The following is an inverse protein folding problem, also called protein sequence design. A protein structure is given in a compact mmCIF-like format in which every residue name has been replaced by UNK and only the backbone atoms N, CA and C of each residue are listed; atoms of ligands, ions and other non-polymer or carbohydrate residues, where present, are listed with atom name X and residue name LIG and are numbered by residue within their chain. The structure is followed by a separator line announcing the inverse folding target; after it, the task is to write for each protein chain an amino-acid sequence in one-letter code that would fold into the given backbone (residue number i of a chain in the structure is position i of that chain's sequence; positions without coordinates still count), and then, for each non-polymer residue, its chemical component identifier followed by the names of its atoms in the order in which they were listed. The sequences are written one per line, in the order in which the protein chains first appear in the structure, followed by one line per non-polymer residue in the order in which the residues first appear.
data_IF_232918290732
#
_entry.id   IF_232918290732
#
_cell.length_a   1.000
_cell.length_b   1.000
_cell.length_c   1.000
_cell.angle_alpha   90.00
_cell.angle_beta   90.00
_cell.angle_gamma   90.00
#
_symmetry.space_group_name_H-M   'P 1'
#
loop_
_entity.id
_entity.type
_entity.pdbx_description
1 polymer ?
#
# COMPACT_ATOMS: atom_id res chain seq x y z
N UNK A 1 15.78 -10.09 14.56
CA UNK A 1 16.35 -9.70 13.01
C UNK A 1 15.05 -8.94 12.40
N UNK A 2 15.79 -7.45 11.98
CA UNK A 2 14.58 -7.14 11.04
C UNK A 2 13.89 -8.08 9.65
N UNK A 3 12.63 -8.16 9.95
CA UNK A 3 12.00 -8.66 8.81
C UNK A 3 12.38 -8.24 7.18
N UNK A 4 12.57 -8.86 6.71
CA UNK A 4 12.51 -8.13 5.28
C UNK A 4 11.09 -7.92 4.32
N UNK A 5 10.96 -6.60 3.69
CA UNK A 5 9.82 -6.82 2.56
C UNK A 5 9.33 -8.38 2.28
N UNK A 6 9.99 -8.84 1.57
CA UNK A 6 10.06 -10.20 1.01
C UNK A 6 9.02 -11.27 2.38
N UNK A 7 10.34 -11.07 3.32
CA UNK A 7 9.33 -12.08 4.11
C UNK A 7 8.13 -12.00 4.73
N UNK A 8 8.00 -10.52 5.35
CA UNK A 8 6.21 -9.66 5.36
C UNK A 8 5.24 -10.29 4.04
N UNK A 9 6.07 -10.18 3.07
CA UNK A 9 4.75 -10.62 1.80
C UNK A 9 4.84 -12.37 1.70
N UNK A 10 5.66 -12.84 2.01
CA UNK A 10 5.48 -14.76 1.85
C UNK A 10 4.78 -15.14 3.33
N UNK A 11 5.17 -14.05 4.41
CA UNK A 11 3.88 -14.54 5.91
C UNK A 11 2.79 -14.05 5.62
N UNK A 12 2.42 -13.12 4.69
CA UNK A 12 1.21 -12.68 4.28
C UNK A 12 0.37 -13.73 3.77
N UNK A 13 0.83 -14.18 2.75
CA UNK A 13 0.71 -15.15 1.36
C UNK A 13 0.47 -16.43 2.48
N UNK A 14 1.31 -17.06 3.27
CA UNK A 14 1.30 -17.80 4.39
C UNK A 14 0.40 -18.01 5.19
N UNK A 15 -0.39 -16.68 5.96
CA UNK A 15 -1.66 -16.13 6.83
C UNK A 15 -2.71 -16.61 6.01
N UNK A 16 -3.07 -16.38 5.18
CA UNK A 16 -4.08 -16.31 4.05
C UNK A 16 -3.99 -17.49 3.78
N UNK A 17 -3.74 -18.38 3.57
CA UNK A 17 -3.37 -19.82 2.85
C UNK A 17 -3.69 -19.11 1.35
N UNK A 18 -2.54 -18.36 0.74
CA UNK A 18 -3.28 -18.17 -0.29
C UNK A 18 -1.64 -18.22 -1.52
N UNK A 19 -1.80 -18.52 -2.31
CA UNK A 19 -0.35 -18.11 -3.50
C UNK A 19 -0.12 -17.32 -3.76
N UNK A 20 0.78 -16.64 -4.08
CA UNK A 20 1.37 -15.32 -4.96
C UNK A 20 0.89 -14.94 -6.37
N UNK A 21 0.87 -14.47 -6.93
CA UNK A 21 0.67 -14.51 -8.59
C UNK A 21 1.80 -15.18 -9.46
N UNK A 22 1.23 -16.13 -10.43
CA UNK A 22 2.14 -16.98 -10.98
C UNK A 22 1.90 -16.28 -12.61
N UNK A 23 2.77 -17.31 -13.34
CA UNK A 23 2.97 -16.85 -15.08
C UNK A 23 1.18 -16.87 -15.17
N UNK A 24 0.24 -17.98 -14.94
CA UNK A 24 -1.04 -17.87 -15.08
C UNK A 24 -2.07 -16.86 -14.32
N UNK A 25 -1.78 -16.19 -13.18
CA UNK A 25 -2.33 -15.49 -12.35
C UNK A 25 -2.12 -14.11 -12.16
N UNK A 26 -1.85 -13.15 -12.76
CA UNK A 26 -0.73 -11.92 -12.70
C UNK A 26 -1.54 -10.69 -11.71
N UNK A 27 -2.40 -10.84 -11.35
CA UNK A 27 -3.20 -9.54 -10.62
C UNK A 27 -3.89 -10.33 -9.61
N UNK A 28 -2.94 -9.53 -8.31
CA UNK A 28 -3.09 -9.98 -6.58
C UNK A 28 -4.47 -9.80 -6.84
N UNK A 29 -5.54 -10.23 -5.80
CA UNK A 29 -6.43 -10.41 -5.21
C UNK A 29 -6.50 -10.03 -4.03
N UNK A 30 -6.52 -8.49 -3.40
CA UNK A 30 -6.16 -7.66 -2.16
C UNK A 30 -7.47 -7.85 -1.67
N UNK A 31 -8.43 -8.15 -1.76
CA UNK A 31 -9.04 -8.24 -0.93
C UNK A 31 -9.29 -9.46 0.05
N UNK A 32 -9.01 -10.43 -0.60
CA UNK A 32 -8.55 -12.29 0.06
C UNK A 32 -8.04 -11.90 1.24
N UNK A 33 -6.80 -10.85 0.67
CA UNK A 33 -5.60 -10.89 1.49
C UNK A 33 -5.39 -10.12 2.83
N UNK A 34 -6.19 -9.02 2.51
CA UNK A 34 -6.76 -8.02 3.33
C UNK A 34 -7.77 -8.74 4.53
N UNK A 35 -8.45 -9.92 3.99
CA UNK A 35 -9.34 -10.04 5.22
C UNK A 35 -8.64 -11.12 6.07
N UNK A 36 -7.48 -11.55 5.45
CA UNK A 36 -6.64 -12.59 6.54
C UNK A 36 -5.71 -11.67 7.03
N UNK A 37 -6.49 -10.46 7.83
CA UNK A 37 -5.52 -9.59 9.08
C UNK A 37 -6.70 -8.79 9.13
N UNK A 38 -7.95 -9.26 9.01
CA UNK A 38 -9.51 -8.64 9.74
C UNK A 38 -9.97 -7.41 9.10
N UNK A 39 -8.93 -6.60 7.67
CA UNK A 39 -8.66 -5.54 6.96
C UNK A 39 -9.93 -5.47 6.18
N UNK A 40 -10.84 -4.40 5.97
CA UNK A 40 -11.63 -4.14 4.85
C UNK A 40 -11.48 -2.96 4.19
N UNK A 41 -11.43 -3.13 3.08
CA UNK A 41 -11.34 -2.01 1.90
C UNK A 41 -12.60 -1.70 1.34
N UNK A 42 -13.22 -0.27 1.73
CA UNK A 42 -14.30 0.60 1.32
C UNK A 42 -13.64 1.85 0.35
N UNK A 43 -14.54 2.02 -0.48
CA UNK A 43 -14.55 3.49 -1.69
C UNK A 43 -15.14 4.41 -0.84
N UNK A 44 -14.74 5.41 -0.92
CA UNK A 44 -15.76 6.41 -0.53
C UNK A 44 -15.29 7.96 -1.57
N UNK A 45 -16.35 8.58 -2.11
CA UNK A 45 -16.27 9.67 -2.61
C UNK A 45 -15.87 10.98 -2.06
N UNK A 46 -14.71 11.60 -2.88
CA UNK A 46 -14.42 12.70 -1.24
C UNK A 46 -14.04 12.22 -0.25
N UNK A 47 -12.87 11.18 -0.81
CA UNK A 47 -12.03 11.06 0.39
C UNK A 47 -11.34 12.11 1.29
N UNK A 48 -11.61 12.27 2.40
CA UNK A 48 -10.51 12.73 3.28
C UNK A 48 -10.84 12.11 4.96
N UNK A 49 -10.29 12.74 5.54
CA UNK A 49 -9.78 12.04 6.96
C UNK A 49 -11.33 12.38 7.80
N UNK A 50 -12.02 13.61 7.84
CA UNK A 50 -13.42 13.74 8.00
C UNK A 50 -14.50 12.83 7.39
N UNK A 51 -14.29 12.40 6.17
CA UNK A 51 -15.15 11.63 5.48
C UNK A 51 -15.28 10.05 6.11
N UNK A 52 -13.85 10.06 6.49
CA UNK A 52 -13.65 8.26 6.56
C UNK A 52 -14.38 8.64 8.30
N UNK A 53 -13.86 9.67 9.33
CA UNK A 53 -14.37 9.12 10.40
C UNK A 53 -15.55 9.37 10.72
N UNK A 54 -16.43 9.70 9.96
CA UNK A 54 -17.96 10.03 10.04
C UNK A 54 -18.20 8.55 9.00
N UNK A 55 -17.79 7.91 8.16
CA UNK A 55 -17.89 6.74 8.31
C UNK A 55 -17.90 5.66 9.02
N UNK A 56 -16.39 5.71 10.18
CA UNK A 56 -16.76 4.77 11.07
C UNK A 56 -17.30 5.38 11.97
N UNK A 57 -18.07 6.12 12.58
CA UNK A 57 -19.29 6.49 13.51
C UNK A 57 -20.65 6.29 12.86
N UNK A 58 -20.83 5.72 11.97
CA UNK A 58 -22.11 5.99 11.37
C UNK A 58 -22.28 3.84 11.52
N UNK A 59 -21.04 3.56 11.13
CA UNK A 59 -20.84 2.06 11.47
C UNK A 59 -20.83 1.38 13.09
N UNK A 60 -20.55 2.28 13.77
CA UNK A 60 -20.50 1.79 15.29
C UNK A 60 -18.74 1.65 15.29
N UNK A 61 -18.44 2.08 14.72
CA UNK A 61 -16.62 1.57 14.83
C UNK A 61 -15.73 2.03 15.66
N UNK A 62 -16.32 3.54 15.60
CA UNK A 62 -15.76 4.68 16.78
C UNK A 62 -17.05 5.70 17.71
N UNK A 63 -16.69 6.15 18.43
CA UNK A 63 -18.21 6.51 19.09
C UNK A 63 -17.79 8.45 19.20
N UNK A 64 -16.54 8.71 18.71
CA UNK A 64 -16.32 9.99 18.74
C UNK A 64 -15.40 10.53 17.34
N UNK A 65 -15.41 11.31 16.69
CA UNK A 65 -14.74 11.87 15.85
C UNK A 65 -12.98 11.95 16.05
N UNK A 66 -12.47 11.34 15.23
CA UNK A 66 -10.78 11.78 15.20
C UNK A 66 -10.79 12.50 15.69
N UNK A 67 -10.03 13.05 16.37
CA UNK A 67 -9.07 14.66 16.60
C UNK A 67 -8.68 15.37 15.44
N UNK A 68 -7.76 14.61 14.94
CA UNK A 68 -6.96 14.58 13.69
C UNK A 68 -7.52 15.10 12.11
N UNK A 69 -8.88 14.66 12.39
CA UNK A 69 -9.89 14.61 11.20
C UNK A 69 -9.59 16.09 10.35
N UNK A 70 -9.48 16.41 9.49
CA UNK A 70 -9.58 17.00 8.30
C UNK A 70 -10.13 17.05 7.15
N UNK A 71 -10.36 17.87 5.78
CA UNK A 71 -10.53 17.97 4.87
C UNK A 71 -9.84 17.98 3.67
N UNK A 72 -8.53 17.67 4.09
CA UNK A 72 -7.53 17.37 3.24
C UNK A 72 -7.64 16.49 1.97
N UNK A 73 -7.90 16.50 0.96
CA UNK A 73 -8.23 15.79 0.03
C UNK A 73 -7.40 14.11 -0.10
N UNK A 74 -7.49 12.79 -0.11
CA UNK A 74 -6.68 12.00 0.39
C UNK A 74 -6.99 11.11 -0.85
N UNK A 75 -5.67 10.18 -1.55
CA UNK A 75 -6.18 9.03 -2.02
C UNK A 75 -6.37 7.51 -1.15
N UNK A 76 -5.69 7.39 -0.15
CA UNK A 76 -5.68 6.37 0.75
C UNK A 76 -5.84 7.19 2.18
N UNK A 77 -6.12 6.16 3.10
CA UNK A 77 -6.46 6.37 4.59
C UNK A 77 -6.61 4.92 5.20
N UNK A 78 -5.99 5.17 6.19
CA UNK A 78 -6.05 3.38 7.26
C UNK A 78 -6.41 3.92 8.33
N UNK A 79 -7.43 3.76 9.17
CA UNK A 79 -7.81 3.03 10.47
C UNK A 79 -7.90 1.67 11.21
N UNK A 80 -6.98 1.95 12.13
CA UNK A 80 -6.68 0.95 12.84
C UNK A 80 -7.12 0.87 14.54
N UNK A 81 -7.62 -0.44 14.45
CA UNK A 81 -8.51 -0.58 16.10
C UNK A 81 -7.44 -1.48 16.65
N UNK A 82 -8.13 -2.04 17.94
CA UNK A 82 -7.27 -3.37 18.49
C UNK A 82 -7.82 -4.48 18.22
N UNK A 83 -9.07 -4.55 16.97
CA UNK A 83 -10.23 -6.03 16.52
C UNK A 83 -9.96 -5.62 15.19
N UNK A 84 -10.02 -4.86 14.67
CA UNK A 84 -10.79 -4.12 13.04
C UNK A 84 -9.32 -3.11 12.44
N UNK A 85 -9.51 -3.22 11.10
CA UNK A 85 -8.78 -2.27 10.17
C UNK A 85 -9.83 -1.91 9.17
N UNK A 86 -9.74 -0.76 8.93
CA UNK A 86 -10.17 -0.09 7.69
C UNK A 86 -9.38 0.93 6.79
N UNK A 87 -9.07 0.67 5.48
CA UNK A 87 -8.58 0.95 4.46
C UNK A 87 -9.75 1.25 3.40
N UNK A 88 -9.42 3.24 3.63
CA UNK A 88 -10.16 3.63 2.27
C UNK A 88 -9.60 4.24 1.47
N UNK A 89 -10.11 4.36 0.63
CA UNK A 89 -9.52 4.64 -1.32
C UNK A 89 -10.82 5.88 -1.96
N UNK A 90 -10.00 6.65 -2.46
CA UNK A 90 -10.65 7.61 -3.76
C UNK A 90 -11.29 6.66 -4.48
N UNK A 91 -12.85 6.49 -4.24
CA UNK A 91 -13.48 5.82 -5.27
C UNK A 91 -13.39 6.45 -6.83
N UNK A 92 -13.46 7.49 -7.08
CA UNK A 92 -13.33 7.95 -8.49
C UNK A 92 -12.22 8.37 -9.13
N UNK A 93 -11.06 8.00 -8.36
CA UNK A 93 -9.53 7.84 -8.78
C UNK A 93 -9.18 6.44 -9.70
N UNK A 94 -8.36 6.67 -10.50
CA UNK A 94 -7.78 5.10 -11.75
C UNK A 94 -7.89 4.21 -10.91
N UNK A 95 -8.56 3.32 -11.30
CA UNK A 95 -9.00 1.56 -10.42
C UNK A 95 -7.15 1.48 -10.51
N UNK A 96 -5.97 1.33 -11.18
CA UNK A 96 -4.79 0.95 -10.93
C UNK A 96 -3.87 1.87 -9.71
N UNK A 97 -4.43 3.04 -9.59
CA UNK A 97 -4.21 3.80 -8.52
C UNK A 97 -5.02 3.84 -7.14
N UNK A 98 -5.95 3.51 -7.09
CA UNK A 98 -6.72 3.18 -6.00
C UNK A 98 -6.05 1.63 -5.63
N UNK A 99 -5.73 1.04 -6.41
CA UNK A 99 -5.26 -0.93 -6.26
C UNK A 99 -3.84 -0.65 -5.38
N UNK A 100 -2.79 0.54 -6.09
CA UNK A 100 -1.65 0.87 -5.36
C UNK A 100 -1.95 1.23 -3.93
N UNK A 101 -3.29 2.40 -4.08
CA UNK A 101 -3.17 3.49 -2.68
C UNK A 101 -3.65 1.80 -1.80
N UNK A 102 -4.45 0.75 -1.69
CA UNK A 102 -4.53 -0.24 -0.97
C UNK A 102 -3.32 -1.11 -0.47
N UNK A 103 -2.80 -1.46 -1.34
CA UNK A 103 -1.41 -2.09 -1.14
C UNK A 103 -0.74 -1.17 -0.19
N UNK A 104 -0.63 -0.09 -0.50
CA UNK A 104 0.31 1.04 0.40
C UNK A 104 0.12 0.85 1.55
N UNK A 105 -1.66 1.07 1.48
CA UNK A 105 -1.73 1.09 3.05
C UNK A 105 -1.65 0.13 3.77
N UNK A 106 -2.04 -1.39 3.28
CA UNK A 106 -1.79 -2.51 3.06
C UNK A 106 -0.40 -2.58 3.91
N UNK A 107 0.85 -2.17 3.65
CA UNK A 107 2.26 -2.28 3.63
C UNK A 107 2.38 -1.44 5.38
N UNK A 108 1.79 -0.13 5.51
CA UNK A 108 1.66 0.13 6.61
C UNK A 108 1.37 -0.64 7.74
N UNK A 109 0.26 -1.13 7.33
CA UNK A 109 -0.72 -2.28 8.46
C UNK A 109 0.09 -3.18 8.98
N UNK A 110 0.88 -4.22 7.81
CA UNK A 110 1.95 -5.18 8.21
C UNK A 110 3.03 -5.07 8.63
N UNK A 111 3.91 -3.88 8.28
CA UNK A 111 5.17 -3.77 8.35
C UNK A 111 4.99 -2.58 9.90
N UNK A 112 4.22 -1.92 10.05
CA UNK A 112 4.42 -0.86 10.99
C UNK A 112 3.40 -1.49 12.32
N UNK A 113 1.77 -1.73 11.63
CA UNK A 113 1.28 -1.38 12.76
C UNK A 113 0.79 -2.47 13.61
N UNK A 114 0.62 -3.66 12.42
CA UNK A 114 0.66 -5.36 12.81
C UNK A 114 1.37 -5.78 14.04
N UNK A 115 3.00 -5.33 13.68
CA UNK A 115 3.35 -5.94 15.03
C UNK A 115 3.26 -5.58 16.24
N UNK A 116 2.61 -3.85 16.25
CA UNK A 116 2.96 -3.82 17.70
C UNK A 116 1.71 -3.85 18.30
N UNK A 117 0.53 -4.73 17.40
CA UNK A 117 -1.30 -4.79 18.10
C UNK A 117 -1.15 -6.29 18.51
N UNK A 118 0.29 -7.28 17.77
CA UNK A 118 0.36 -8.10 18.01
C UNK A 118 1.20 -8.22 19.59
N UNK A 119 2.20 -7.73 19.94
CA UNK A 119 2.76 -6.99 21.28
C UNK A 119 2.05 -6.62 22.11
N UNK A 120 1.10 -5.96 21.95
CA UNK A 120 0.10 -5.28 22.80
C UNK A 120 -0.87 -6.45 23.53
N UNK A 121 -1.52 -7.42 22.30
CA UNK A 121 -2.18 -8.50 23.10
C UNK A 121 -1.82 -9.38 23.56
N UNK A 122 -0.21 -9.23 23.25
CA UNK A 122 0.50 -10.09 24.66
C UNK A 122 0.78 -9.39 26.20
N UNK A 123 0.53 -8.02 26.13
CA UNK A 123 0.63 -7.43 27.28
C UNK A 123 0.09 -7.29 28.19
N UNK A 124 -1.65 -7.92 28.44
CA UNK A 124 -2.21 -7.61 29.23
C UNK A 124 -2.65 -6.14 29.10
N UNK A 125 -1.98 -5.13 28.82
CA UNK A 125 -2.61 -3.85 28.66
C UNK A 125 -4.18 -3.54 27.89
N UNK A 126 -4.56 -2.84 28.45
CA UNK A 126 -6.03 -2.55 28.29
C UNK A 126 -6.18 -1.03 27.55
N UNK A 127 -5.52 -0.76 27.01
CA UNK A 127 -5.31 0.74 26.43
C UNK A 127 -5.80 0.97 25.05
N UNK A 128 -6.81 1.25 24.59
CA UNK A 128 -7.22 1.11 23.36
C UNK A 128 -6.11 1.69 22.56
N UNK A 129 -5.84 0.87 21.41
CA UNK A 129 -4.60 1.36 20.07
C UNK A 129 -5.66 1.89 19.29
N UNK A 130 -5.51 3.08 18.82
CA UNK A 130 -5.67 3.96 17.67
C UNK A 130 -4.74 4.38 17.14
N UNK A 131 -4.82 3.30 15.62
CA UNK A 131 -3.44 4.12 14.68
C UNK A 131 -3.95 4.57 13.47
N UNK A 132 -3.81 5.89 12.52
CA UNK A 132 -4.01 6.60 11.63
C UNK A 132 -3.18 6.53 10.63
N UNK A 133 -3.41 6.55 9.25
CA UNK A 133 -2.66 7.21 8.25
C UNK A 133 -3.11 7.63 7.00
N UNK A 134 -2.45 8.61 5.82
CA UNK A 134 -3.33 9.52 5.46
C UNK A 134 -2.21 9.61 4.23
N UNK A 135 -2.58 8.74 3.30
CA UNK A 135 -2.21 9.17 1.86
C UNK A 135 -2.51 10.40 0.91
N UNK A 136 -1.59 10.94 0.54
CA UNK A 136 -2.41 12.35 -0.12
C UNK A 136 -2.45 12.28 -1.64
N UNK A 137 -3.84 12.94 -2.72
CA UNK A 137 -3.27 12.82 -4.05
C UNK A 137 -1.97 12.62 -4.68
N UNK A 138 -2.19 11.58 -5.72
CA UNK A 138 -1.40 11.40 -6.60
C UNK A 138 -1.56 12.55 -7.41
N UNK A 139 -0.41 13.50 -7.84
CA UNK A 139 -0.39 14.98 -8.63
C UNK A 139 -0.57 14.80 -10.08
N UNK A 140 -1.10 15.05 -10.86
CA UNK A 140 -0.85 15.25 -12.37
C UNK A 140 0.36 15.40 -13.20
N UNK A 141 1.01 15.90 -12.40
CA UNK A 141 2.65 16.40 -12.86
C UNK A 141 3.85 15.74 -12.55
N UNK A 142 3.28 14.76 -11.82
CA UNK A 142 4.68 14.05 -10.71
C UNK A 142 5.73 12.74 -11.81
N UNK A 143 6.61 12.92 -12.12
CA UNK A 143 8.02 12.64 -12.58
C UNK A 143 7.85 11.16 -12.63
N UNK A 144 7.53 9.94 -13.00
CA UNK A 144 7.67 8.52 -12.96
C UNK A 144 8.73 8.11 -11.58
N UNK A 145 9.21 8.96 -11.03
CA UNK A 145 9.93 8.21 -9.88
C UNK A 145 9.13 9.29 -8.80
N UNK A 146 8.76 9.95 -8.35
CA UNK A 146 7.68 10.60 -7.20
C UNK A 146 6.47 9.98 -7.08
N UNK A 147 6.39 8.84 -5.57
CA UNK A 147 5.23 8.50 -5.19
C UNK A 147 4.18 9.18 -4.06
N UNK A 148 3.19 9.16 -3.92
CA UNK A 148 2.74 10.20 -2.99
C UNK A 148 3.35 9.69 -1.32
N UNK A 149 3.13 10.64 -0.60
CA UNK A 149 3.53 10.82 0.57
C UNK A 149 2.43 10.94 1.36
N UNK A 150 2.21 10.44 2.43
CA UNK A 150 1.14 10.53 3.40
C UNK A 150 1.02 11.46 5.05
N UNK A 151 0.43 11.04 5.97
CA UNK A 151 0.81 11.45 7.32
C UNK A 151 0.52 10.65 8.57
N UNK A 152 1.22 10.07 9.10
CA UNK A 152 0.76 9.38 10.76
C UNK A 152 0.64 10.10 11.56
N UNK A 153 -0.64 9.37 12.12
CA UNK A 153 -1.20 9.64 13.32
C UNK A 153 -1.12 8.89 14.67
N UNK A 154 -0.70 8.82 15.37
CA UNK A 154 -0.33 8.06 16.48
C UNK A 154 -0.28 7.93 18.07
N UNK A 155 -0.44 7.57 18.90
CA UNK A 155 -0.12 7.30 20.40
C UNK A 155 1.16 7.76 20.65
N UNK A 156 1.93 8.83 21.45
CA UNK A 156 2.85 9.42 21.66
C UNK A 156 3.62 8.13 22.41
N UNK A 157 3.35 7.03 22.73
CA UNK A 157 4.52 5.72 23.04
C UNK A 157 4.54 4.83 22.31
N UNK A 158 4.25 5.12 21.30
CA UNK A 158 4.73 3.86 19.99
C UNK A 158 5.98 4.16 19.63
N UNK A 159 7.32 3.12 19.57
CA UNK A 159 8.28 2.90 19.09
C UNK A 159 8.13 2.68 17.04
N UNK A 160 7.89 3.99 16.03
CA UNK A 160 7.47 3.72 14.98
C UNK A 160 8.98 3.86 14.38
N UNK A 161 9.12 3.35 13.27
CA UNK A 161 10.22 4.03 11.91
C UNK A 161 9.80 5.52 11.96
N UNK A 162 11.29 6.44 11.39
CA UNK A 162 10.58 7.11 10.63
C UNK A 162 9.87 7.79 9.98
N UNK A 163 9.10 8.57 9.58
CA UNK A 163 7.83 9.02 9.18
C UNK A 163 8.70 8.50 7.04
N UNK A 164 9.47 9.46 7.13
CA UNK A 164 9.77 9.00 5.59
C UNK A 164 10.27 7.88 5.51
N UNK A 165 10.82 6.72 6.28
CA UNK A 165 11.00 5.06 6.44
C UNK A 165 9.89 4.18 5.90
N UNK A 166 9.33 4.91 6.93
CA UNK A 166 7.59 3.80 6.60
C UNK A 166 6.94 4.54 5.08
N UNK A 167 7.00 5.37 5.00
CA UNK A 167 6.58 5.59 3.21
C UNK A 167 7.23 4.94 2.48
N UNK A 168 8.58 4.95 2.12
CA UNK A 168 9.82 4.37 1.59
C UNK A 168 9.36 2.93 1.43
N UNK A 169 9.16 2.16 2.63
CA UNK A 169 9.12 0.68 3.24
C UNK A 169 7.58 0.57 2.66
N UNK A 170 6.14 1.24 3.03
CA UNK A 170 4.85 0.94 2.50
C UNK A 170 4.63 1.02 0.70
N UNK A 171 5.21 2.31 -0.05
CA UNK A 171 5.69 2.26 -1.44
C UNK A 171 6.02 0.78 -2.02
N UNK A 172 7.79 0.42 -1.44
CA UNK A 172 8.46 -0.53 -1.86
C UNK A 172 6.98 -2.08 -1.58
N UNK A 173 6.72 -1.92 -0.62
CA UNK A 173 5.86 -3.13 -0.04
C UNK A 173 4.72 -3.36 -1.09
N UNK A 174 3.73 -2.25 -1.56
CA UNK A 174 3.03 -1.50 -2.26
C UNK A 174 3.40 -2.50 -3.91
N UNK A 175 4.73 -2.14 -4.58
CA UNK A 175 5.22 -2.30 -5.54
C UNK A 175 5.97 -4.13 -5.52
N UNK A 176 6.18 -4.89 -4.84
CA UNK A 176 6.73 -6.28 -4.26
C UNK A 176 5.21 -6.82 -4.26
N UNK A 177 4.37 -6.31 -3.61
CA UNK A 177 2.80 -7.48 -3.57
C UNK A 177 2.40 -6.94 -4.64
N UNK A 178 2.38 -6.14 -5.79
CA UNK A 178 1.52 -6.16 -6.82
C UNK A 178 2.20 -6.28 -8.15
N UNK A 179 3.59 -6.55 -7.94
CA UNK A 179 4.29 -6.83 -9.30
C UNK A 179 5.48 -7.82 -8.59
N UNK A 180 5.47 -8.55 -8.44
CA UNK A 180 5.91 -9.86 -7.89
C UNK A 180 6.82 -10.18 -8.79
N UNK A 181 8.63 -10.14 -8.18
CA UNK A 181 9.39 -10.58 -8.96
C UNK A 181 9.73 -11.24 -10.65
N UNK A 182 9.44 -12.71 -9.61
CA UNK A 182 8.84 -13.71 -10.94
C UNK A 182 8.31 -13.74 -12.00
N UNK A 183 6.96 -12.60 -11.81
CA UNK A 183 5.78 -12.18 -12.51
C UNK A 183 6.54 -11.17 -13.66
N UNK A 184 7.07 -10.48 -13.02
CA UNK A 184 7.80 -8.95 -13.51
C UNK A 184 8.92 -9.83 -14.81
N UNK A 185 9.74 -10.44 -14.24
CA UNK A 185 10.77 -11.01 -15.39
C UNK A 185 10.36 -11.96 -16.25
N UNK A 186 9.14 -13.08 -16.16
CA UNK A 186 8.74 -13.64 -17.32
C UNK A 186 7.85 -12.98 -17.84
N UNK A 187 7.25 -11.71 -17.69
CA UNK A 187 6.22 -10.75 -18.39
C UNK A 187 7.41 -9.94 -19.31
N UNK A 188 8.65 -9.85 -19.07
CA UNK A 188 9.55 -8.99 -19.33
C UNK A 188 10.18 -10.07 -20.09
N UNK A 189 10.77 -11.28 -19.97
CA UNK A 189 11.26 -12.47 -20.94
C UNK A 189 10.14 -12.37 -21.99
N UNK A 190 8.72 -12.63 -22.25
CA UNK A 190 7.89 -12.70 -22.69
C UNK A 190 7.87 -11.52 -23.87
N UNK A 191 7.97 -9.98 -23.68
CA UNK A 191 7.27 -9.38 -24.60
C UNK A 191 8.68 -8.21 -24.66
N UNK A 192 9.44 -8.34 -24.20
CA UNK A 192 10.76 -7.56 -24.36
C UNK A 192 11.30 -7.77 -26.16
N UNK A 193 10.90 -8.90 -26.72
CA UNK A 193 11.61 -9.30 -27.90
C UNK A 193 10.58 -8.18 -29.34
N UNK A 194 9.87 -7.77 -28.92
CA UNK A 194 8.55 -7.17 -29.66
C UNK A 194 8.54 -5.67 -29.47
N UNK A 195 8.63 -5.70 -28.11
CA UNK A 195 8.35 -3.80 -27.37
C UNK A 195 9.17 -3.71 -26.99
N UNK A 196 9.78 -2.19 -26.93
CA UNK A 196 10.49 -1.45 -26.58
C UNK A 196 10.11 -0.06 -25.65
N UNK A 197 11.22 0.57 -24.86
CA UNK A 197 10.91 1.61 -24.16
C UNK A 197 9.43 1.81 -23.47
N UNK A 198 8.76 2.88 -23.71
CA UNK A 198 7.33 2.90 -23.19
C UNK A 198 6.39 2.28 -23.77
N UNK A 199 6.39 1.64 -24.88
CA UNK A 199 5.34 0.98 -25.05
C UNK A 199 5.42 -0.66 -24.28
N UNK A 200 6.81 -0.94 -23.94
CA UNK A 200 6.87 -2.18 -23.07
C UNK A 200 6.68 -2.18 -21.70
N UNK A 201 6.53 -0.82 -21.04
CA UNK A 201 6.20 -0.44 -19.68
C UNK A 201 5.44 -0.81 -19.93
N UNK A 202 4.51 0.54 -20.76
CA UNK A 202 2.62 -0.18 -20.76
C UNK A 202 2.35 -1.21 -21.01
N UNK A 203 2.79 -2.15 -21.91
CA UNK A 203 2.42 -3.31 -21.88
C UNK A 203 2.45 -4.43 -20.59
N UNK A 204 3.43 -3.86 -19.74
CA UNK A 204 3.67 -4.72 -18.55
C UNK A 204 2.57 -4.62 -18.07
N UNK A 205 2.45 -3.18 -17.82
CA UNK A 205 1.53 -2.45 -16.67
C UNK A 205 0.02 -2.98 -17.06
N UNK A 206 -0.04 -2.99 -18.17
CA UNK A 206 -1.45 -3.21 -18.67
C UNK A 206 -1.65 -4.81 -17.59
N UNK A 207 -0.38 -5.53 -18.33
CA UNK A 207 -0.76 -7.17 -17.94
C UNK A 207 -0.94 -7.13 -16.06
N UNK A 208 -0.66 -6.26 -15.82
CA UNK A 208 -0.56 -6.40 -14.26
C UNK A 208 -1.41 -5.11 -13.11
N UNK A 209 -2.11 -4.69 -14.16
CA UNK A 209 -3.18 -3.53 -13.63
C UNK A 209 -2.85 -2.52 -12.57
N UNK A 210 -1.35 -2.07 -13.07
CA UNK A 210 -0.60 -0.91 -12.49
C UNK A 210 -0.46 0.13 -13.31
N UNK A 211 -0.25 1.30 -12.55
CA UNK A 211 0.50 2.52 -13.59
C UNK A 211 1.50 2.37 -14.24
N UNK A 212 1.83 2.73 -15.22
CA UNK A 212 3.61 3.05 -16.05
C UNK A 212 3.91 3.55 -15.17
N UNK A 213 4.26 4.65 -14.56
CA UNK A 213 4.63 4.55 -13.77
C UNK A 213 5.65 4.07 -12.45
N UNK A 214 4.54 2.95 -11.75
CA UNK A 214 5.08 2.02 -10.72
C UNK A 214 5.89 1.42 -11.96
N UNK A 215 5.09 0.55 -12.90
CA UNK A 215 5.82 -0.24 -13.68
C UNK A 215 7.01 -0.34 -13.93
N UNK A 216 7.86 1.25 -14.31
CA UNK A 216 8.85 1.99 -14.85
C UNK A 216 9.63 1.50 -13.52
N UNK A 217 9.51 2.15 -12.17
CA UNK A 217 10.12 2.03 -11.04
C UNK A 217 10.15 0.89 -10.59
N UNK A 218 9.70 -0.08 -10.94
CA UNK A 218 9.77 -1.48 -10.72
C UNK A 218 11.17 -2.57 -11.06
N UNK A 219 11.37 -1.77 -12.66
CA UNK A 219 12.06 -2.61 -13.75
C UNK A 219 13.45 -2.04 -13.32
N UNK A 220 13.43 -0.75 -13.21
CA UNK A 220 14.69 -0.23 -12.04
C UNK A 220 14.92 -0.60 -11.24
N UNK A 221 14.31 -1.37 -10.23
CA UNK A 221 14.62 -2.06 -8.76
C UNK A 221 15.05 -3.71 -8.94
N UNK A 222 14.42 -3.96 -10.07
CA UNK A 222 14.99 -5.19 -10.82
C UNK A 222 15.76 -5.28 -11.60
N UNK A 223 16.16 -4.13 -11.82
CA UNK A 223 17.63 -4.03 -12.57
C UNK A 223 17.26 -4.10 -14.41
N UNK A 224 15.81 -4.35 -14.29
CA UNK A 224 15.34 -5.01 -15.95
C UNK A 224 15.55 -3.58 -16.94
N UNK A 225 16.00 -2.70 -16.25
CA UNK A 225 15.92 -1.55 -17.62
C UNK A 225 16.99 -0.47 -16.03
N UNK A 226 17.49 0.09 -17.46
CA UNK A 226 18.87 1.09 -16.80
C UNK A 226 18.58 2.56 -15.58
N UNK A 227 19.03 2.30 -14.70
CA UNK A 227 19.06 3.04 -13.40
C UNK A 227 19.10 4.93 -14.13
N UNK A 228 18.83 5.55 -13.95
CA UNK A 228 18.61 7.12 -14.68
C UNK A 228 20.24 7.54 -13.67
N UNK A 229 20.87 7.65 -14.35
CA UNK A 229 22.58 8.18 -13.81
C UNK A 229 21.93 9.78 -13.51
N UNK A 230 21.76 10.25 -12.18
CA UNK A 230 21.17 11.64 -11.81
C UNK A 230 21.91 12.62 -12.07
N UNK A 231 21.50 13.19 -13.12
CA UNK A 231 22.87 14.12 -14.10
C UNK A 231 23.18 15.17 -12.91
N UNK A 232 24.07 15.37 -12.37
CA UNK A 232 25.10 15.53 -11.61
C UNK A 232 25.73 16.98 -12.97
N UNK A 233 24.72 18.19 -13.02
CA UNK A 233 25.39 19.11 -13.49
C UNK A 233 25.41 19.83 -12.54
#
# INVERSE_FOLDING_TARGET
MSQTITDAIAELYCICAMTPPTQQERVVVLNELLGGYNLTCIELVGLTSEVASHFLMRRGAIFEPIGSANQEPLAGYIYVDSSNGYIFVERDDLLVRRRFSVAHEFGHYVLHFYPLLREQRLSDSYEPLEITEGLALFSADENADDLPEGRVVHAPHLHLPSYNQMEKEANQFAAELLMPAEAVQYLFTRYAPDFRGDDLIWRLATEMLVSGTAMRRRLRDLHLLPLVAAHLN
#
